data_IF_059280642752
#
_entry.id   IF_059280642752
#
_cell.length_a   1.000
_cell.length_b   1.000
_cell.length_c   1.000
_cell.angle_alpha   90.00
_cell.angle_beta   90.00
_cell.angle_gamma   90.00
#
_symmetry.space_group_name_H-M   'P 1'
#
loop_
_entity.id
_entity.type
_entity.pdbx_description
1 polymer ?
#
# COMPACT_ATOMS: atom_id res chain seq x y z
N UNK A 1 -31.02 -3.15 -2.49
CA UNK A 1 -30.06 -3.93 -3.49
C UNK A 1 -28.58 -3.30 -3.44
N UNK A 2 -27.92 -4.33 -3.67
CA UNK A 2 -26.93 -3.26 -3.62
C UNK A 2 -26.78 -2.83 -5.89
N UNK A 3 -26.08 -1.97 -5.95
CA UNK A 3 -26.16 -1.50 -6.87
C UNK A 3 -25.50 -2.77 -7.97
N UNK A 4 -26.28 -2.34 -9.18
CA UNK A 4 -25.76 -3.61 -10.64
C UNK A 4 -24.51 -2.63 -10.87
N UNK A 5 -23.30 -3.30 -11.13
CA UNK A 5 -22.01 -2.93 -11.82
C UNK A 5 -22.41 -3.38 -13.02
N UNK A 6 -23.16 -1.91 -14.36
CA UNK A 6 -23.22 -2.43 -15.30
C UNK A 6 -21.82 -2.21 -16.20
N UNK A 7 -21.75 -2.71 -17.42
CA UNK A 7 -20.50 -2.79 -18.42
C UNK A 7 -20.36 -1.96 -19.30
N UNK A 8 -21.12 -0.56 -19.36
CA UNK A 8 -21.34 0.80 -19.37
C UNK A 8 -19.99 1.17 -18.60
N UNK A 9 -20.23 1.02 -17.23
CA UNK A 9 -19.86 1.96 -16.17
C UNK A 9 -18.15 1.21 -15.99
N UNK A 10 -18.27 0.12 -16.42
CA UNK A 10 -16.35 -0.72 -16.73
C UNK A 10 -15.88 0.68 -18.05
N UNK A 11 -16.10 1.35 -18.50
CA UNK A 11 -15.82 2.39 -19.59
C UNK A 11 -15.66 3.62 -18.63
N UNK A 12 -16.16 4.09 -18.03
CA UNK A 12 -15.79 5.32 -17.06
C UNK A 12 -14.91 4.85 -15.70
N UNK A 13 -14.24 3.63 -15.24
CA UNK A 13 -13.40 3.57 -15.05
C UNK A 13 -12.20 3.58 -15.77
N UNK A 14 -11.95 2.94 -17.32
CA UNK A 14 -11.19 2.98 -18.13
C UNK A 14 -10.68 4.59 -18.42
N UNK A 15 -11.88 5.30 -18.19
CA UNK A 15 -11.57 6.97 -18.74
C UNK A 15 -10.40 7.79 -17.62
N UNK A 16 -11.42 7.25 -16.34
CA UNK A 16 -10.86 7.55 -15.28
C UNK A 16 -9.79 7.10 -14.85
N UNK A 17 -9.23 6.29 -14.99
CA UNK A 17 -7.91 5.05 -14.48
C UNK A 17 -7.19 5.46 -15.86
N UNK A 18 -7.01 5.45 -17.00
CA UNK A 18 -6.23 5.36 -18.23
C UNK A 18 -6.13 6.78 -18.83
N UNK A 19 -7.39 7.04 -19.44
CA UNK A 19 -7.36 8.62 -21.20
C UNK A 19 -7.15 9.95 -19.77
N UNK A 20 -8.34 10.01 -18.31
CA UNK A 20 -7.82 11.16 -17.82
C UNK A 20 -6.06 11.52 -17.27
N UNK A 21 -5.33 10.36 -16.92
CA UNK A 21 -3.90 10.35 -16.43
C UNK A 21 -3.08 10.65 -17.74
N UNK A 22 -3.61 9.82 -19.02
CA UNK A 22 -2.67 10.16 -20.58
C UNK A 22 -2.59 11.55 -20.62
N UNK A 23 -4.03 12.50 -20.68
CA UNK A 23 -4.37 13.69 -21.16
C UNK A 23 -3.74 14.88 -19.77
N UNK A 24 -3.60 14.61 -18.30
CA UNK A 24 -3.11 15.22 -17.76
C UNK A 24 -1.50 15.34 -17.49
N UNK A 25 -1.26 14.05 -17.96
CA UNK A 25 0.42 14.67 -18.18
C UNK A 25 0.61 14.93 -19.33
N UNK A 26 0.06 14.86 -20.76
CA UNK A 26 0.37 15.51 -21.66
C UNK A 26 0.09 17.08 -21.75
N UNK A 27 -1.05 17.83 -21.35
CA UNK A 27 -1.13 18.67 -20.83
C UNK A 27 0.36 19.63 -19.70
N UNK A 28 0.42 18.37 -18.62
CA UNK A 28 1.10 19.50 -17.83
C UNK A 28 2.51 19.23 -18.66
N UNK A 29 2.93 18.22 -19.03
CA UNK A 29 3.94 18.08 -19.69
C UNK A 29 4.30 19.63 -20.76
N UNK A 30 3.03 20.09 -21.77
CA UNK A 30 3.01 20.99 -22.41
C UNK A 30 2.81 22.46 -21.60
N UNK A 31 2.25 22.03 -20.44
CA UNK A 31 2.48 23.70 -19.23
C UNK A 31 4.04 23.32 -19.00
N UNK A 32 5.07 22.48 -18.13
CA UNK A 32 6.43 22.67 -18.43
C UNK A 32 7.08 22.82 -19.19
N UNK A 33 7.27 22.49 -20.39
CA UNK A 33 8.21 23.05 -21.68
C UNK A 33 7.72 24.38 -22.19
N UNK A 34 6.30 25.42 -21.82
CA UNK A 34 5.61 26.14 -22.42
C UNK A 34 5.93 27.55 -21.03
N UNK A 35 6.06 27.33 -19.94
CA UNK A 35 6.30 27.98 -18.59
C UNK A 35 7.66 27.65 -18.32
N UNK A 36 8.79 27.24 -19.38
CA UNK A 36 9.89 26.58 -18.33
C UNK A 36 9.62 26.30 -17.10
N UNK A 37 9.13 25.12 -16.58
CA UNK A 37 9.62 24.57 -15.02
C UNK A 37 10.80 22.97 -15.19
N UNK A 38 11.08 23.35 -14.39
CA UNK A 38 12.20 22.13 -14.21
C UNK A 38 11.80 21.34 -13.65
N UNK A 39 12.58 20.04 -14.10
CA UNK A 39 12.30 18.34 -13.83
C UNK A 39 12.57 18.25 -12.09
N UNK A 40 11.42 18.57 -11.75
CA UNK A 40 11.05 18.55 -10.32
C UNK A 40 10.41 17.14 -9.38
N UNK A 41 10.34 16.33 -8.32
CA UNK A 41 11.64 16.90 -7.58
C UNK A 41 13.02 15.75 -8.29
N UNK A 42 13.73 15.47 -7.82
CA UNK A 42 15.43 14.93 -8.14
C UNK A 42 14.95 13.35 -8.41
N UNK A 43 15.65 12.22 -9.25
CA UNK A 43 15.43 10.72 -8.16
C UNK A 43 16.56 10.51 -7.83
N UNK A 44 15.73 9.80 -6.51
CA UNK A 44 14.61 8.98 -6.31
C UNK A 44 14.02 9.86 -5.87
N UNK A 45 13.47 11.12 -5.06
CA UNK A 45 12.74 11.19 -4.43
C UNK A 45 11.29 11.61 -5.06
N UNK A 46 11.48 11.74 -6.20
CA UNK A 46 10.34 11.84 -7.59
C UNK A 46 9.42 10.67 -7.18
N UNK A 47 9.97 9.62 -7.08
CA UNK A 47 9.43 8.61 -7.12
C UNK A 47 8.87 7.90 -5.64
N UNK A 48 9.63 8.28 -4.47
CA UNK A 48 8.84 7.96 -3.19
C UNK A 48 7.76 9.04 -2.98
N UNK A 49 8.00 10.28 -3.15
CA UNK A 49 7.30 11.19 -2.60
C UNK A 49 5.85 10.84 -3.89
N UNK A 50 5.69 11.16 -5.01
CA UNK A 50 4.92 10.74 -5.64
C UNK A 50 4.05 9.57 -5.69
N UNK A 51 4.41 8.63 -5.12
CA UNK A 51 4.29 7.28 -5.15
C UNK A 51 3.41 7.24 -3.32
N UNK A 52 3.82 8.24 -2.71
CA UNK A 52 3.35 8.63 -1.32
C UNK A 52 2.03 9.24 -1.71
N UNK A 53 1.99 10.14 -2.11
CA UNK A 53 0.79 11.01 -2.42
C UNK A 53 -0.11 10.27 -2.90
N UNK A 54 0.26 9.48 -4.27
CA UNK A 54 -0.72 8.65 -4.72
C UNK A 54 -1.32 7.46 -4.17
N UNK A 55 -0.73 7.18 -3.42
CA UNK A 55 -1.44 5.77 -2.53
C UNK A 55 -2.21 6.26 -1.64
N UNK A 56 -1.96 7.63 -1.17
CA UNK A 56 -2.86 8.32 -0.42
C UNK A 56 -4.10 8.67 -0.54
N UNK A 57 -3.87 9.32 -1.97
CA UNK A 57 -4.82 9.34 -3.16
C UNK A 57 -6.17 8.09 -3.11
N UNK A 58 -5.52 6.60 -3.47
CA UNK A 58 -6.01 5.56 -3.80
C UNK A 58 -6.45 5.45 -2.83
N UNK A 59 -6.18 5.36 -1.51
CA UNK A 59 -6.85 4.79 -0.23
C UNK A 59 -7.94 5.80 -0.16
N UNK A 60 -8.06 6.46 0.30
CA UNK A 60 -8.92 7.91 0.25
C UNK A 60 -10.26 7.40 -1.12
N UNK A 61 -10.00 7.53 -2.45
CA UNK A 61 -10.99 7.02 -2.92
C UNK A 61 -11.45 5.49 -2.60
N UNK A 62 -10.56 4.66 -2.89
CA UNK A 62 -11.27 3.33 -2.30
C UNK A 62 -11.77 3.12 -1.33
N UNK A 63 -11.70 3.85 -0.32
CA UNK A 63 -12.29 3.64 1.10
C UNK A 63 -14.13 4.46 1.12
N UNK A 64 -13.68 5.67 0.42
CA UNK A 64 -14.98 6.26 0.09
C UNK A 64 -15.78 5.78 -0.86
N UNK A 65 -15.22 5.16 -1.85
CA UNK A 65 -16.19 4.20 -2.94
C UNK A 65 -16.58 2.97 -2.10
N UNK A 66 -16.04 2.19 -1.27
CA UNK A 66 -16.83 1.12 -0.53
C UNK A 66 -17.55 1.62 0.54
N UNK A 67 -17.61 2.65 1.38
CA UNK A 67 -18.33 3.03 2.35
C UNK A 67 -19.61 3.94 1.06
N UNK A 68 -19.94 3.96 0.06
CA UNK A 68 -20.69 4.59 -0.51
C UNK A 68 -21.80 3.24 -0.80
N UNK A 69 -20.96 1.92 -1.91
CA UNK A 69 -21.47 1.62 -1.95
C UNK A 69 -21.82 0.41 -0.91
N UNK A 70 -21.69 0.37 0.32
CA UNK A 70 -21.91 -0.57 1.27
C UNK A 70 -23.28 0.33 2.20
N UNK A 71 -22.66 1.20 2.99
CA UNK A 71 -23.40 2.42 3.86
C UNK A 71 -24.74 3.25 2.67
N UNK A 72 -24.05 3.59 1.97
CA UNK A 72 -25.10 4.13 0.72
C UNK A 72 -25.79 3.85 -0.59
N UNK A 73 -25.37 2.28 -0.60
CA UNK A 73 -26.62 1.81 -1.69
C UNK A 73 -26.20 2.40 -3.38
N UNK A 74 -24.89 3.38 -3.03
CA UNK A 74 -25.15 3.73 -4.50
C UNK A 74 -23.53 4.02 -4.80
N UNK A 75 -22.97 4.45 -5.60
CA UNK A 75 -21.89 4.68 -6.42
C UNK A 75 -20.82 6.45 -6.48
N UNK A 76 -19.75 6.13 -6.67
CA UNK A 76 -19.42 7.80 -6.36
C UNK A 76 -19.60 8.63 -7.48
N UNK A 77 -20.24 8.11 -8.76
CA UNK A 77 -20.87 8.86 -9.98
C UNK A 77 -22.49 9.33 -9.53
N UNK A 78 -23.00 8.87 -8.86
CA UNK A 78 -24.49 8.36 -8.45
C UNK A 78 -25.26 10.03 -8.50
N UNK A 79 -24.52 10.99 -8.16
CA UNK A 79 -24.99 12.28 -8.10
C UNK A 79 -24.81 12.81 -9.63
N UNK A 80 -24.35 12.34 -10.32
CA UNK A 80 -24.39 12.90 -11.74
C UNK A 80 -25.11 11.26 -12.63
N UNK A 81 -25.12 10.54 -12.48
CA UNK A 81 -25.92 9.53 -13.23
C UNK A 81 -27.31 9.00 -12.23
N UNK A 82 -28.20 9.21 -12.34
CA UNK A 82 -29.64 8.69 -11.60
C UNK A 82 -29.87 7.61 -11.31
N UNK A 83 -29.49 6.59 -12.22
CA UNK A 83 -29.71 4.88 -11.79
C UNK A 83 -28.30 4.45 -10.42
N UNK A 84 -28.00 5.28 -10.62
CA UNK A 84 -27.18 4.63 -9.51
C UNK A 84 -26.65 5.74 -7.53
N UNK A 85 -27.59 6.61 -8.14
CA UNK A 85 -27.96 7.74 -7.07
C UNK A 85 -27.44 6.62 -5.48
N UNK A 86 -27.13 7.27 -4.78
CA UNK A 86 -26.85 6.85 -3.11
C UNK A 86 -28.25 7.21 -3.10
N UNK A 87 -28.49 6.12 -1.68
CA UNK A 87 -30.21 5.90 -0.99
C UNK A 87 -30.54 6.47 0.17
N UNK A 88 -28.99 6.42 0.76
CA UNK A 88 -29.09 7.00 2.23
C UNK A 88 -28.11 7.65 2.12
N UNK A 89 -28.50 8.88 3.34
CA UNK A 89 -26.94 9.73 3.51
C UNK A 89 -25.81 9.07 4.38
N UNK A 90 -25.06 9.35 3.86
CA UNK A 90 -23.39 8.59 4.10
C UNK A 90 -22.81 9.68 5.46
N UNK A 91 -22.87 9.44 6.17
CA UNK A 91 -22.12 10.43 7.30
C UNK A 91 -21.27 9.87 8.25
N UNK A 92 -21.19 8.14 8.12
CA UNK A 92 -20.08 7.91 8.90
C UNK A 92 -18.72 7.47 8.84
N UNK A 93 -17.59 6.50 8.94
CA UNK A 93 -16.56 6.23 8.61
C UNK A 93 -15.75 7.58 7.82
N UNK A 94 -15.47 7.31 6.73
CA UNK A 94 -14.36 8.46 6.23
C UNK A 94 -15.20 9.91 5.97
N UNK A 95 -16.32 9.75 5.85
CA UNK A 95 -17.54 10.46 5.64
C UNK A 95 -17.42 11.69 6.73
N UNK A 96 -17.58 10.97 7.99
CA UNK A 96 -17.45 12.01 9.16
C UNK A 96 -16.61 13.02 9.37
N UNK A 97 -15.48 12.66 8.72
CA UNK A 97 -14.27 13.57 8.54
C UNK A 97 -14.31 14.32 7.48
N UNK A 98 -14.58 14.46 6.31
CA UNK A 98 -14.81 15.09 5.27
C UNK A 98 -16.07 15.05 4.28
N UNK A 99 -16.66 15.87 3.99
CA UNK A 99 -17.94 15.71 2.46
C UNK A 99 -17.69 14.99 1.57
N UNK A 100 -16.09 15.86 0.88
CA UNK A 100 -15.87 15.10 0.05
C UNK A 100 -14.18 14.65 -0.16
N UNK A 101 -14.82 12.83 0.25
CA UNK A 101 -13.01 12.66 0.64
C UNK A 101 -12.29 12.02 -0.52
N UNK A 102 -13.27 11.55 -1.42
CA UNK A 102 -13.03 11.33 -2.82
C UNK A 102 -12.36 12.24 -3.89
N UNK A 103 -13.14 13.24 -3.54
CA UNK A 103 -12.51 14.65 -4.18
C UNK A 103 -11.07 14.78 -3.97
N UNK A 104 -10.41 14.88 -2.79
CA UNK A 104 -9.55 14.69 -2.40
C UNK A 104 -8.61 13.56 -2.91
N UNK A 105 -8.69 12.22 -2.89
CA UNK A 105 -8.36 11.60 -3.40
C UNK A 105 -8.05 11.76 -4.89
N UNK A 106 -9.33 11.71 -5.45
CA UNK A 106 -8.64 12.00 -7.08
C UNK A 106 -7.77 13.58 -7.22
N UNK A 107 -8.05 14.21 -6.65
CA UNK A 107 -7.03 15.37 -7.07
C UNK A 107 -5.70 15.32 -6.75
N UNK A 108 -5.28 13.88 -5.75
CA UNK A 108 -3.76 13.11 -5.45
C UNK A 108 -3.55 12.62 -6.50
N UNK A 109 -4.31 12.37 -6.90
CA UNK A 109 -3.47 11.43 -8.28
C UNK A 109 -2.83 11.71 -9.20
N UNK A 110 -3.40 13.15 -10.14
CA UNK A 110 -2.29 13.74 -10.64
C UNK A 110 -1.26 14.11 -10.51
N UNK A 111 -1.54 14.57 -9.00
CA UNK A 111 -0.26 15.21 -8.33
C UNK A 111 0.98 14.43 -7.58
N UNK A 112 0.16 12.89 -7.57
CA UNK A 112 1.20 11.83 -7.49
C UNK A 112 2.18 11.32 -8.60
N UNK A 113 1.52 11.22 -9.67
CA UNK A 113 1.92 11.34 -10.65
C UNK A 113 3.04 12.30 -11.59
N UNK A 114 2.30 13.18 -11.28
CA UNK A 114 3.30 14.72 -11.86
C UNK A 114 4.97 14.82 -10.98
N UNK A 115 4.67 14.42 -9.51
CA UNK A 115 6.01 14.43 -8.80
C UNK A 115 6.64 12.64 -9.47
N UNK A 116 5.77 11.83 -9.76
CA UNK A 116 6.85 10.83 -9.95
C UNK A 116 7.46 11.00 -11.97
N UNK A 117 6.69 11.65 -12.69
CA UNK A 117 7.11 12.08 -13.87
C UNK A 117 7.86 14.11 -13.85
N UNK A 118 8.31 13.70 -12.93
CA UNK A 118 9.11 14.75 -12.53
C UNK A 118 8.30 16.52 -13.33
N UNK A 119 6.97 16.18 -13.77
CA UNK A 119 6.30 17.33 -13.88
C UNK A 119 5.57 18.23 -13.16
N UNK A 120 6.00 19.07 -12.76
CA UNK A 120 5.63 20.15 -11.99
C UNK A 120 3.88 20.95 -12.48
N UNK A 121 4.02 21.03 -13.85
CA UNK A 121 2.72 21.51 -14.48
C UNK A 121 1.78 20.52 -14.14
N UNK A 122 1.86 18.88 -13.80
CA UNK A 122 1.05 18.05 -13.70
C UNK A 122 0.56 18.20 -12.33
N UNK A 123 1.50 18.10 -11.30
CA UNK A 123 1.51 18.23 -9.41
C UNK A 123 0.73 18.93 -9.26
N UNK A 124 1.15 20.12 -9.88
CA UNK A 124 0.80 21.51 -9.39
C UNK A 124 -0.18 22.68 -9.92
N UNK A 125 -0.06 22.87 -11.59
CA UNK A 125 -1.25 23.32 -12.15
C UNK A 125 -2.53 22.55 -12.33
N UNK A 126 -2.21 21.44 -12.54
CA UNK A 126 -3.38 20.37 -13.16
C UNK A 126 -4.51 19.67 -12.14
N UNK A 127 -3.96 19.56 -10.94
CA UNK A 127 -3.79 19.28 -9.34
C UNK A 127 -4.89 20.10 -9.10
N UNK A 128 -4.55 21.56 -8.95
CA UNK A 128 -6.10 22.67 -8.73
C UNK A 128 -7.30 22.76 -9.77
N UNK A 129 -6.20 22.59 -10.66
CA UNK A 129 -7.66 22.50 -12.05
C UNK A 129 -8.45 21.04 -11.29
N UNK A 130 -8.72 20.48 -11.75
CA UNK A 130 -9.18 18.80 -11.15
C UNK A 130 -9.41 19.48 -9.95
N UNK A 131 -9.80 19.94 -8.98
CA UNK A 131 -9.84 20.41 -7.74
C UNK A 131 -10.96 21.27 -7.74
N UNK A 132 -10.62 22.24 -8.90
CA UNK A 132 -11.90 23.67 -9.05
C UNK A 132 -13.06 23.21 -9.88
N UNK A 133 -12.48 21.98 -10.68
CA UNK A 133 -13.66 21.15 -11.86
C UNK A 133 -14.61 20.65 -10.84
N UNK A 134 -13.94 19.54 -10.25
CA UNK A 134 -14.71 18.81 -9.29
C UNK A 134 -15.28 19.57 -8.00
N UNK A 135 -14.92 20.44 -7.29
CA UNK A 135 -15.59 21.55 -6.42
C UNK A 135 -16.70 22.34 -7.22
N UNK A 136 -16.43 22.86 -8.30
CA UNK A 136 -17.87 23.40 -9.56
C UNK A 136 -18.65 21.99 -9.56
N UNK A 137 -18.74 20.81 -9.86
CA UNK A 137 -19.46 19.91 -9.92
C UNK A 137 -20.31 19.45 -8.77
N UNK A 138 -19.55 19.23 -7.61
CA UNK A 138 -20.03 19.05 -6.44
C UNK A 138 -21.05 20.41 -5.91
N UNK A 139 -20.62 21.53 -5.85
CA UNK A 139 -21.25 22.94 -5.42
C UNK A 139 -23.11 23.04 -6.41
N UNK A 140 -22.60 23.09 -7.53
CA UNK A 140 -23.68 22.96 -8.34
C UNK A 140 -24.66 21.99 -9.31
N UNK A 141 -24.41 20.80 -8.68
CA UNK A 141 -24.79 19.71 -8.97
C UNK A 141 -25.01 18.77 -7.43
N UNK A 142 -24.16 18.28 -6.94
CA UNK A 142 -24.56 17.25 -6.00
C UNK A 142 -24.53 17.71 -4.79
N UNK A 143 -24.59 19.03 -4.37
CA UNK A 143 -24.58 19.33 -3.11
C UNK A 143 -26.50 19.70 -3.13
N UNK A 144 -27.16 20.06 -4.35
CA UNK A 144 -28.34 20.72 -4.32
C UNK A 144 -29.48 19.37 -4.53
N UNK A 145 -28.88 18.27 -5.21
CA UNK A 145 -29.88 17.02 -5.42
C UNK A 145 -29.73 16.23 -4.16
N UNK A 146 -28.75 16.10 -3.07
CA UNK A 146 -28.54 15.93 -1.76
C UNK A 146 -29.27 16.78 -0.71
N UNK A 147 -29.90 17.76 -1.32
CA UNK A 147 -30.59 18.72 -0.17
C UNK A 147 -32.06 18.67 -0.40
N UNK A 148 -32.14 18.14 -1.84
CA UNK A 148 -33.87 18.11 -2.39
C UNK A 148 -33.93 16.58 -1.81
N UNK A 149 -33.23 15.69 -2.03
CA UNK A 149 -33.17 14.19 -1.41
C UNK A 149 -33.35 13.95 0.18
N UNK A 150 -32.23 14.87 1.48
CA UNK A 150 -32.18 14.02 2.50
C UNK A 150 -32.87 15.69 3.34
N UNK A 151 -32.88 16.69 2.44
CA UNK A 151 -33.50 17.91 3.43
C UNK A 151 -32.41 18.34 4.53
N UNK A 152 -33.63 18.44 5.84
CA UNK A 152 -32.36 18.69 6.90
C UNK A 152 -31.67 17.99 7.45
N UNK A 153 -31.57 16.44 7.32
CA UNK A 153 -30.51 15.77 7.47
C UNK A 153 -29.12 16.26 6.76
N UNK A 154 -29.49 16.64 5.36
CA UNK A 154 -28.19 16.99 4.83
C UNK A 154 -27.69 18.41 5.44
N UNK A 155 -28.12 19.39 5.54
CA UNK A 155 -27.71 20.64 6.14
C UNK A 155 -27.59 20.27 7.27
N UNK A 156 -28.16 19.45 8.46
CA UNK A 156 -27.49 19.61 9.89
C UNK A 156 -25.71 18.89 9.29
N UNK A 157 -25.66 17.83 8.49
CA UNK A 157 -24.12 17.48 8.00
C UNK A 157 -23.74 18.20 7.71
N UNK A 158 -24.22 18.76 6.67
CA UNK A 158 -23.15 20.16 5.89
C UNK A 158 -22.87 21.77 7.01
N UNK A 159 -23.33 21.29 8.35
CA UNK A 159 -22.76 22.34 8.85
C UNK A 159 -21.44 21.64 9.90
N UNK A 160 -21.53 20.29 10.20
CA UNK A 160 -21.05 19.62 11.43
C UNK A 160 -19.57 19.45 10.50
N UNK A 161 -19.57 19.34 9.17
CA UNK A 161 -18.65 18.21 8.36
C UNK A 161 -18.03 19.68 7.51
N UNK A 162 -16.76 19.54 7.24
CA UNK A 162 -15.75 20.24 6.02
C UNK A 162 -15.92 19.67 5.15
N UNK A 163 -15.90 20.30 3.95
CA UNK A 163 -16.37 20.57 2.58
C UNK A 163 -15.03 19.40 2.24
N UNK A 164 -13.91 19.48 2.04
CA UNK A 164 -12.46 18.49 2.11
C UNK A 164 -11.49 18.35 2.98
N UNK A 165 -11.34 18.96 3.60
CA UNK A 165 -9.92 18.81 4.75
C UNK A 165 -10.51 18.62 6.29
N UNK A 166 -10.19 17.46 6.52
CA UNK A 166 -10.31 17.31 7.96
C UNK A 166 -10.15 18.11 9.33
N UNK A 167 -11.18 18.24 10.23
CA UNK A 167 -10.93 19.48 11.50
C UNK A 167 -9.30 18.62 11.88
N UNK A 168 -7.90 18.83 12.23
CA UNK A 168 -7.10 18.42 12.82
C UNK A 168 -7.12 17.71 13.77
N UNK A 169 -8.04 18.36 14.74
CA UNK A 169 -8.36 18.05 16.26
C UNK A 169 -9.21 16.84 15.98
N UNK A 170 -10.13 16.74 15.14
CA UNK A 170 -11.27 15.55 15.25
C UNK A 170 -10.42 13.74 14.68
N UNK A 171 -9.42 14.20 13.34
CA UNK A 171 -8.82 13.35 13.13
C UNK A 171 -7.69 12.86 13.88
N UNK A 172 -7.30 13.46 14.38
CA UNK A 172 -6.25 13.30 15.60
C UNK A 172 -6.73 12.58 16.95
N UNK A 173 -7.78 12.94 17.47
CA UNK A 173 -8.44 12.75 18.79
C UNK A 173 -9.11 11.09 18.52
N UNK A 174 -10.37 11.32 17.10
CA UNK A 174 -10.82 10.24 16.86
C UNK A 174 -10.28 9.11 15.99
N UNK A 175 -9.10 9.10 15.12
CA UNK A 175 -8.98 8.85 14.33
C UNK A 175 -7.71 7.78 14.50
N UNK A 176 -6.41 9.04 14.64
CA UNK A 176 -4.83 8.78 15.05
C UNK A 176 -4.66 7.82 16.45
N UNK A 177 -4.96 9.22 17.25
CA UNK A 177 -4.30 7.88 18.38
C UNK A 177 -5.10 7.16 18.86
N UNK A 178 -6.39 6.59 18.62
CA UNK A 178 -7.20 5.29 19.17
C UNK A 178 -6.36 4.51 18.03
N UNK A 179 -5.94 4.72 16.72
CA UNK A 179 -5.50 3.62 16.11
C UNK A 179 -4.13 3.55 16.49
N UNK A 180 -3.07 4.54 16.24
CA UNK A 180 -1.66 4.13 17.19
C UNK A 180 -1.81 3.60 18.38
N UNK A 181 -2.61 4.08 19.45
CA UNK A 181 -2.75 3.06 20.47
C UNK A 181 -3.25 1.77 20.28
N UNK A 182 -4.10 1.48 19.13
CA UNK A 182 -4.08 -0.43 19.36
C UNK A 182 -3.36 -1.27 18.81
N UNK A 183 -2.19 -0.40 18.02
CA UNK A 183 -1.66 -0.86 17.07
C UNK A 183 -0.44 -0.56 16.79
N UNK A 184 -0.07 -0.20 18.60
CA UNK A 184 1.59 0.54 19.20
C UNK A 184 2.59 -0.24 18.57
N UNK A 185 2.71 -2.06 19.20
CA UNK A 185 3.87 -2.86 18.49
C UNK A 185 3.78 -2.72 17.09
N UNK A 186 2.41 -3.40 16.42
CA UNK A 186 2.98 -2.88 15.06
C UNK A 186 3.56 -1.77 14.09
N UNK A 187 3.04 -0.66 14.66
CA UNK A 187 3.44 0.51 14.32
C UNK A 187 4.83 0.99 14.21
N UNK A 188 5.53 0.36 15.80
CA UNK A 188 6.59 0.68 16.39
C UNK A 188 7.77 -0.32 15.12
N UNK A 189 7.50 -1.60 15.58
CA UNK A 189 8.10 -2.36 14.22
C UNK A 189 8.06 -1.79 13.18
N UNK A 190 7.16 -1.45 12.27
CA UNK A 190 6.70 -1.08 10.98
C UNK A 190 7.81 0.09 10.65
N UNK A 191 7.95 1.07 12.03
CA UNK A 191 8.74 2.32 12.00
C UNK A 191 10.23 2.36 11.87
N UNK A 192 10.59 1.28 12.76
CA UNK A 192 11.51 0.61 13.09
C UNK A 192 12.38 0.08 11.53
N UNK A 193 10.98 -0.65 10.84
CA UNK A 193 12.24 -1.56 9.84
C UNK A 193 12.16 -0.63 8.65
N UNK A 194 11.20 0.98 8.14
CA UNK A 194 11.13 1.83 7.15
C UNK A 194 12.82 2.77 7.91
N UNK A 195 12.87 2.92 8.98
CA UNK A 195 13.66 3.42 9.28
C UNK A 195 15.38 2.83 8.91
N UNK A 196 15.47 1.58 9.40
CA UNK A 196 16.48 0.88 9.23
C UNK A 196 16.50 0.96 7.31
N UNK A 197 15.37 0.56 6.51
CA UNK A 197 15.82 0.81 5.18
C UNK A 197 16.40 2.04 4.54
N UNK A 198 16.01 3.55 5.16
CA UNK A 198 16.19 4.41 4.84
C UNK A 198 17.76 4.98 5.33
N UNK A 199 18.00 4.28 6.72
CA UNK A 199 19.93 4.10 6.68
C UNK A 199 20.49 3.46 6.02
N UNK A 200 19.79 2.24 5.68
CA UNK A 200 20.39 1.47 4.42
C UNK A 200 20.78 2.29 3.08
N UNK A 201 19.79 2.91 2.81
CA UNK A 201 19.59 3.59 1.72
C UNK A 201 21.04 5.06 1.37
N UNK A 202 21.07 5.41 2.54
CA UNK A 202 22.24 6.07 3.22
C UNK A 202 23.43 5.89 2.96
N UNK A 203 23.82 4.83 3.45
CA UNK A 203 25.15 4.11 4.27
C UNK A 203 25.78 3.71 2.51
N UNK A 204 24.39 2.94 1.81
CA UNK A 204 25.27 2.17 0.33
C UNK A 204 25.99 3.79 -0.31
N UNK A 205 25.89 4.79 -0.49
CA UNK A 205 25.86 5.75 -1.06
C UNK A 205 27.10 6.73 -0.16
N UNK A 206 27.04 6.74 0.92
CA UNK A 206 28.43 6.56 1.50
C UNK A 206 29.80 6.10 0.76
N UNK A 207 30.91 7.07 1.43
CA UNK A 207 32.33 6.79 0.84
C UNK A 207 33.05 6.09 1.89
N UNK A 208 32.54 4.52 2.24
CA UNK A 208 32.68 3.68 2.79
C UNK A 208 34.17 2.86 2.31
N UNK A 209 35.37 2.36 3.13
CA UNK A 209 35.98 1.92 2.81
C UNK A 209 35.82 0.51 2.34
N UNK A 210 36.51 0.41 1.18
CA UNK A 210 36.15 -0.97 0.48
C UNK A 210 37.29 -1.96 0.77
N UNK A 211 36.95 -2.72 1.54
CA UNK A 211 37.46 -3.62 2.70
C UNK A 211 37.06 -5.02 1.75
N UNK A 212 36.46 -4.75 0.53
CA UNK A 212 36.21 -6.06 -0.19
C UNK A 212 37.40 -6.85 -1.25
N UNK A 213 37.65 -8.11 -0.78
CA UNK A 213 38.24 -9.22 -1.78
C UNK A 213 36.79 -9.88 -2.40
N UNK A 214 37.13 -10.70 -3.36
CA UNK A 214 36.17 -11.88 -3.87
C UNK A 214 35.84 -12.90 -3.02
N UNK A 215 36.57 -13.33 -2.07
CA UNK A 215 36.45 -14.10 -0.75
C UNK A 215 34.85 -13.63 0.23
N UNK A 216 34.92 -12.41 0.11
CA UNK A 216 34.09 -11.48 1.51
C UNK A 216 32.59 -11.45 0.30
N UNK A 217 32.64 -11.17 -1.03
CA UNK A 217 31.99 -11.54 -1.82
C UNK A 217 31.04 -12.90 -1.58
N UNK A 218 31.25 -13.83 -1.93
CA UNK A 218 31.20 -15.17 -2.15
C UNK A 218 30.41 -15.61 -0.44
N UNK A 219 30.95 -15.28 0.29
CA UNK A 219 30.67 -15.21 1.61
C UNK A 219 29.30 -14.44 2.28
N UNK A 220 28.78 -13.52 1.65
CA UNK A 220 27.64 -12.66 1.20
C UNK A 220 26.65 -13.16 0.76
N UNK A 221 26.87 -13.85 -0.35
CA UNK A 221 26.39 -14.45 -1.20
C UNK A 221 25.86 -15.45 -0.27
N UNK A 222 26.32 -16.63 0.18
CA UNK A 222 26.23 -17.75 0.75
C UNK A 222 25.11 -16.99 1.74
N UNK A 223 25.46 -16.41 2.39
CA UNK A 223 24.73 -15.85 3.53
C UNK A 223 22.81 -15.50 2.81
N UNK A 224 23.50 -14.79 2.18
CA UNK A 224 21.91 -14.03 1.34
C UNK A 224 20.99 -15.36 0.60
N UNK A 225 21.85 -16.64 0.16
CA UNK A 225 21.67 -18.05 -0.17
C UNK A 225 20.82 -18.87 0.90
N UNK A 226 21.27 -18.59 2.28
CA UNK A 226 21.00 -19.38 3.33
C UNK A 226 19.69 -18.85 4.21
N UNK A 227 19.43 -17.57 3.56
CA UNK A 227 18.35 -16.91 4.16
C UNK A 227 17.08 -17.09 3.43
N UNK A 228 17.69 -17.13 1.96
CA UNK A 228 16.17 -17.19 1.24
C UNK A 228 16.01 -18.85 1.29
N UNK A 229 16.61 -19.73 1.55
CA UNK A 229 16.61 -21.41 1.55
C UNK A 229 15.52 -21.53 3.10
N UNK A 230 16.12 -20.61 4.05
CA UNK A 230 15.88 -20.71 5.59
C UNK A 230 14.15 -20.24 4.77
N UNK A 231 13.82 -19.19 4.17
CA UNK A 231 12.51 -18.38 4.15
C UNK A 231 11.68 -19.46 3.60
N UNK A 232 12.31 -20.23 2.39
CA UNK A 232 11.38 -21.19 1.56
C UNK A 232 10.84 -22.25 2.21
N UNK A 233 11.58 -22.71 3.15
CA UNK A 233 11.16 -23.83 4.13
C UNK A 233 10.48 -23.20 5.13
N UNK A 234 10.55 -22.45 5.77
CA UNK A 234 9.38 -21.37 6.50
C UNK A 234 7.99 -21.24 6.16
N UNK A 235 7.75 -20.74 4.69
CA UNK A 235 7.09 -20.34 4.08
C UNK A 235 6.13 -21.73 3.37
N UNK A 236 6.82 -22.99 3.35
CA UNK A 236 6.36 -24.29 3.15
C UNK A 236 5.89 -25.29 3.82
N UNK A 237 6.54 -25.06 5.17
CA UNK A 237 5.79 -25.51 6.50
C UNK A 237 6.61 -24.82 7.85
N UNK A 238 4.85 -23.49 7.66
CA UNK A 238 5.40 -23.11 8.73
C UNK A 238 4.95 -23.24 10.17
N UNK A 239 4.45 -24.77 10.45
CA UNK A 239 4.66 -25.34 11.25
C UNK A 239 5.89 -26.02 12.07
N UNK A 240 6.97 -25.77 11.74
CA UNK A 240 8.34 -26.02 12.39
C UNK A 240 8.97 -24.56 12.53
N UNK A 241 8.73 -23.41 12.33
CA UNK A 241 8.86 -21.82 12.69
C UNK A 241 8.26 -21.24 13.46
N UNK A 242 7.03 -22.10 14.37
CA UNK A 242 6.99 -21.11 15.65
C UNK A 242 7.86 -20.93 16.59
N UNK A 243 8.61 -19.72 16.23
CA UNK A 243 9.63 -19.38 17.59
C UNK A 243 8.39 -19.05 19.15
N UNK A 244 7.60 -19.60 19.21
CA UNK A 244 6.79 -19.47 20.17
C UNK A 244 7.56 -20.17 21.91
N UNK A 245 8.05 -19.13 22.56
CA UNK A 245 8.55 -19.57 23.93
C UNK A 245 7.44 -21.06 24.77
N UNK A 246 7.85 -21.34 25.29
CA UNK A 246 6.97 -22.26 26.28
C UNK A 246 5.96 -22.19 27.03
N UNK A 247 5.31 -20.57 27.39
CA UNK A 247 4.26 -19.93 27.84
C UNK A 247 3.18 -19.85 27.12
N UNK A 248 3.42 -19.93 25.38
CA UNK A 248 2.25 -19.76 24.64
C UNK A 248 2.44 -20.77 23.84
N UNK A 249 2.33 -22.04 24.12
CA UNK A 249 1.63 -23.49 23.47
C UNK A 249 0.55 -23.86 23.44
N UNK A 250 -0.52 -22.70 22.96
CA UNK A 250 -1.43 -23.39 22.89
C UNK A 250 -1.60 -24.65 21.92
N UNK A 251 -2.78 -25.66 22.58
CA UNK A 251 -2.74 -26.97 22.13
C UNK A 251 -3.88 -27.00 21.17
N UNK A 252 -3.69 -26.28 19.81
CA UNK A 252 -4.55 -26.15 18.90
C UNK A 252 -4.09 -26.82 17.61
N UNK A 253 -4.24 -28.00 17.02
CA UNK A 253 -4.02 -28.13 15.54
C UNK A 253 -4.36 -27.16 14.24
N UNK A 254 -2.68 -27.30 13.69
CA UNK A 254 -2.74 -25.90 12.78
C UNK A 254 -3.33 -24.90 12.78
N UNK A 255 -2.80 -23.61 11.99
CA UNK A 255 -3.37 -22.61 12.16
C UNK A 255 -3.94 -22.40 10.66
N UNK A 256 -4.87 -23.28 10.34
CA UNK A 256 -5.84 -22.71 9.48
C UNK A 256 -6.93 -21.72 10.46
N UNK A 257 -7.21 -20.94 9.29
CA UNK A 257 -8.44 -19.51 9.39
C UNK A 257 -9.35 -20.33 9.97
N UNK A 258 -9.75 -20.11 11.29
CA UNK A 258 -10.44 -20.57 11.87
C UNK A 258 -12.09 -20.69 11.44
N UNK A 259 -12.15 -19.73 10.56
CA UNK A 259 -13.34 -19.79 9.46
C UNK A 259 -12.91 -19.67 8.27
N UNK A 260 -12.90 -21.04 7.05
CA UNK A 260 -12.72 -20.73 6.23
C UNK A 260 -13.12 -19.90 5.02
N UNK A 261 -13.97 -19.59 5.51
CA UNK A 261 -15.37 -18.63 4.53
C UNK A 261 -15.32 -17.30 5.39
N UNK A 262 -14.49 -17.00 6.28
CA UNK A 262 -14.89 -15.29 6.70
C UNK A 262 -14.70 -14.31 5.42
N UNK A 263 -15.68 -13.62 5.12
CA UNK A 263 -15.48 -12.27 4.50
C UNK A 263 -14.13 -11.54 4.17
N UNK A 264 -14.07 -11.31 5.65
CA UNK A 264 -12.80 -9.83 6.37
C UNK A 264 -11.73 -11.20 5.99
N UNK A 265 -11.37 -12.47 5.85
CA UNK A 265 -10.32 -13.33 5.10
C UNK A 265 -10.36 -13.90 4.36
N UNK A 266 -11.16 -12.94 3.35
CA UNK A 266 -10.60 -12.83 1.77
C UNK A 266 -9.46 -12.66 1.15
N UNK A 267 -9.37 -11.51 1.89
CA UNK A 267 -8.03 -10.55 1.33
C UNK A 267 -6.66 -11.35 1.64
N UNK A 268 -6.67 -12.38 2.28
CA UNK A 268 -5.20 -13.05 2.57
C UNK A 268 -4.87 -14.57 1.91
N UNK A 269 -6.14 -14.87 1.56
CA UNK A 269 -6.17 -16.26 0.79
C UNK A 269 -6.25 -15.54 -1.12
N UNK A 270 -5.46 -16.72 -1.75
CA UNK A 270 -5.71 -16.73 -3.43
C UNK A 270 -6.28 -18.16 -3.48
N UNK A 271 -6.94 -18.42 -4.17
CA UNK A 271 -7.62 -19.83 -4.93
C UNK A 271 -7.38 -20.26 -6.44
N UNK A 272 -6.20 -20.60 -6.54
CA UNK A 272 -5.95 -21.10 -7.97
C UNK A 272 -6.26 -22.53 -8.14
N UNK A 273 -6.58 -23.11 -9.33
CA UNK A 273 -7.43 -24.58 -9.40
C UNK A 273 -8.42 -25.11 -8.23
N UNK A 274 -8.99 -24.41 -7.29
CA UNK A 274 -10.13 -25.11 -6.53
C UNK A 274 -9.13 -24.87 -4.92
N UNK A 275 -7.90 -24.86 -4.90
CA UNK A 275 -7.22 -24.89 -3.98
C UNK A 275 -6.49 -23.45 -3.24
N UNK A 276 -6.91 -23.43 -1.45
CA UNK A 276 -6.13 -22.11 -1.11
C UNK A 276 -5.07 -22.01 -0.95
N UNK A 277 -4.81 -21.12 -0.92
CA UNK A 277 -3.13 -20.93 -0.80
C UNK A 277 -2.91 -19.74 -0.14
N UNK A 278 -2.05 -19.63 1.24
CA UNK A 278 -2.12 -17.99 1.76
C UNK A 278 -1.33 -17.34 0.79
N UNK A 279 -1.93 -16.11 0.43
CA UNK A 279 -1.21 -15.21 -0.95
C UNK A 279 -0.17 -14.61 0.49
N UNK A 280 0.29 -14.13 1.28
CA UNK A 280 1.62 -14.10 2.47
C UNK A 280 2.60 -15.07 2.17
N UNK A 281 2.30 -16.49 2.76
CA UNK A 281 3.42 -17.88 2.35
C UNK A 281 3.69 -17.87 1.03
N UNK A 282 3.06 -17.67 -0.10
CA UNK A 282 3.36 -18.46 -1.06
C UNK A 282 3.90 -17.09 -1.58
N UNK A 283 3.43 -15.86 -1.51
CA UNK A 283 4.43 -14.79 -1.97
C UNK A 283 5.61 -14.75 -1.38
N UNK A 284 5.99 -14.99 -0.10
CA UNK A 284 7.39 -14.98 0.05
C UNK A 284 8.15 -16.32 -0.27
N UNK A 285 7.95 -17.30 -0.61
CA UNK A 285 8.43 -18.24 -1.40
C UNK A 285 8.79 -18.70 -2.63
N UNK A 286 7.66 -17.97 -3.27
CA UNK A 286 7.75 -17.44 -4.67
C UNK A 286 8.60 -16.62 -4.80
N UNK A 287 8.86 -15.41 -4.05
CA UNK A 287 9.80 -14.47 -4.05
C UNK A 287 11.22 -14.81 -3.76
N UNK A 288 11.60 -15.59 -3.00
CA UNK A 288 12.74 -15.96 -2.71
C UNK A 288 12.90 -17.15 -3.42
N UNK A 289 12.61 -18.09 -4.26
CA UNK A 289 12.80 -18.80 -5.78
C UNK A 289 13.22 -18.24 -6.26
N UNK A 290 12.68 -17.08 -6.78
CA UNK A 290 12.76 -16.26 -7.70
C UNK A 290 14.48 -15.23 -7.47
N UNK A 291 14.74 -14.76 -6.18
CA UNK A 291 15.50 -13.91 -5.91
C UNK A 291 16.87 -15.29 -6.30
N UNK A 292 16.75 -16.68 -5.50
CA UNK A 292 17.83 -17.63 -5.34
C UNK A 292 18.06 -17.89 -7.04
N UNK A 293 17.08 -17.93 -7.75
CA UNK A 293 17.49 -18.04 -9.44
C UNK A 293 18.31 -16.63 -10.34
N UNK A 294 18.04 -15.74 -9.91
CA UNK A 294 18.17 -14.46 -9.93
C UNK A 294 19.64 -14.30 -9.60
N UNK A 295 20.38 -14.67 -8.59
CA UNK A 295 21.70 -14.83 -7.66
C UNK A 295 22.75 -15.84 -8.50
N UNK A 296 21.78 -17.07 -8.65
CA UNK A 296 23.03 -18.25 -9.19
C UNK A 296 22.80 -18.64 -10.69
N UNK A 297 21.85 -17.27 -11.27
CA UNK A 297 21.83 -17.55 -12.68
C UNK A 297 22.90 -15.91 -13.01
N UNK A 298 23.15 -15.09 -12.34
CA UNK A 298 23.61 -14.04 -12.26
C UNK A 298 22.99 -12.71 -13.35
N UNK A 299 21.95 -13.10 -13.67
CA UNK A 299 20.89 -12.24 -14.04
C UNK A 299 20.49 -10.84 -13.22
N UNK A 300 20.44 -9.73 -13.67
CA UNK A 300 20.18 -8.65 -12.70
C UNK A 300 19.15 -7.39 -13.94
N UNK A 301 18.15 -7.35 -14.25
CA UNK A 301 17.32 -6.70 -15.71
C UNK A 301 17.53 -5.20 -15.36
N UNK A 302 18.21 -4.44 -14.35
CA UNK A 302 18.03 -3.46 -14.42
C UNK A 302 19.87 -2.47 -14.17
N UNK A 303 19.79 -1.20 -14.62
CA UNK A 303 20.82 -0.44 -14.02
C UNK A 303 20.42 -0.58 -12.66
N UNK A 304 22.27 -0.27 -12.22
CA UNK A 304 22.63 -0.86 -10.98
C UNK A 304 21.63 0.50 -9.72
N UNK A 305 21.52 1.67 -10.24
CA UNK A 305 21.31 2.58 -9.02
C UNK A 305 19.70 2.58 -9.35
N UNK A 306 18.95 2.23 -10.89
CA UNK A 306 17.69 2.03 -11.15
C UNK A 306 17.27 0.50 -9.83
N UNK A 307 17.41 -0.35 -9.81
CA UNK A 307 17.65 -1.45 -9.81
C UNK A 307 17.69 -1.65 -7.60
N UNK A 308 18.60 -0.80 -7.15
CA UNK A 308 18.39 -0.22 -6.01
C UNK A 308 17.13 0.50 -5.63
N UNK A 309 17.37 1.35 -5.94
CA UNK A 309 16.11 2.24 -5.77
C UNK A 309 14.64 2.15 -6.00
N UNK A 310 14.44 0.80 -6.80
CA UNK A 310 13.30 0.16 -6.88
C UNK A 310 13.05 -1.31 -5.96
N UNK A 311 14.47 -2.01 -5.77
CA UNK A 311 14.21 -2.47 -4.75
C UNK A 311 14.01 -2.00 -3.38
N UNK A 312 14.26 -1.03 -2.98
CA UNK A 312 13.94 0.52 -2.25
C UNK A 312 12.62 0.30 -1.73
N UNK A 313 11.73 0.96 -2.99
CA UNK A 313 10.32 1.14 -3.16
C UNK A 313 9.41 0.24 -3.14
N UNK A 314 10.24 -1.55 -3.70
CA UNK A 314 8.60 -2.80 -3.06
C UNK A 314 9.28 -3.51 -2.19
N UNK A 315 10.58 -3.19 -1.13
CA UNK A 315 10.37 -3.51 0.32
C UNK A 315 9.41 -2.91 1.56
N UNK A 316 9.94 -1.45 0.98
CA UNK A 316 9.10 -0.27 2.01
C UNK A 316 7.61 -0.55 1.29
N UNK A 317 7.18 -0.88 0.42
CA UNK A 317 5.67 -1.19 0.07
C UNK A 317 5.26 -2.25 0.60
N UNK A 318 6.37 -3.77 0.50
CA UNK A 318 6.20 -4.78 1.33
C UNK A 318 5.78 -4.62 3.07
N UNK A 319 6.63 -3.87 3.69
CA UNK A 319 6.41 -3.54 4.91
C UNK A 319 4.95 -2.51 5.28
N UNK A 320 5.05 -1.72 4.54
CA UNK A 320 3.65 -0.70 4.67
C UNK A 320 2.34 -1.38 4.23
N UNK A 321 2.88 -2.35 4.01
CA UNK A 321 1.15 -3.38 3.33
C UNK A 321 0.17 -3.33 3.98
N UNK A 322 0.58 -3.34 5.41
CA UNK A 322 -0.48 -3.85 6.49
C UNK A 322 -1.53 -2.66 6.64
N UNK A 323 -0.82 -1.05 6.76
CA UNK A 323 -1.44 -0.18 6.56
C UNK A 323 -2.66 0.49 5.40
N UNK A 324 -2.84 -0.36 4.56
CA UNK A 324 -3.80 0.14 3.30
C UNK A 324 -4.41 -1.07 2.94
N UNK A 325 -5.79 -0.78 3.29
CA UNK A 325 -6.72 -1.85 2.80
C UNK A 325 -6.83 -2.24 1.14
N UNK A 326 -6.17 -3.09 1.20
CA UNK A 326 -6.12 -3.37 -0.70
C UNK A 326 -7.33 -4.31 -0.71
N UNK A 327 -7.90 -5.18 0.38
CA UNK A 327 -9.25 -5.71 -0.23
C UNK A 327 -8.82 -7.10 -1.08
N UNK A 328 -7.51 -7.76 -1.86
CA UNK A 328 -7.49 -8.98 -2.38
C UNK A 328 -6.09 -9.56 -2.19
N UNK A 329 -6.08 -10.92 -2.16
CA UNK A 329 -5.30 -11.69 -2.03
C UNK A 329 -4.15 -11.42 -3.08
N UNK A 330 -4.56 -11.28 -3.96
CA UNK A 330 -3.41 -11.16 -5.25
C UNK A 330 -2.53 -10.33 -4.92
N UNK A 331 -3.25 -9.12 -4.28
CA UNK A 331 -2.20 -8.12 -4.25
C UNK A 331 -1.44 -8.22 -3.48
N UNK A 332 -2.34 -8.58 -2.14
CA UNK A 332 -0.91 -9.09 -1.15
C UNK A 332 0.04 -10.30 -1.73
N UNK A 333 -0.24 -11.16 -2.09
CA UNK A 333 0.65 -12.19 -3.07
C UNK A 333 1.84 -11.58 -3.63
N UNK A 334 1.45 -10.53 -4.63
CA UNK A 334 2.62 -9.80 -5.32
C UNK A 334 2.67 -8.81 -4.49
N UNK A 335 2.81 -7.81 -3.69
CA UNK A 335 3.21 -7.07 -2.56
C UNK A 335 4.60 -8.23 -1.64
N UNK A 336 4.38 -9.51 -1.41
CA UNK A 336 4.76 -10.20 -0.86
C UNK A 336 6.21 -11.15 -1.56
N UNK A 337 5.71 -10.98 -2.84
CA UNK A 337 6.74 -11.31 -4.12
C UNK A 337 7.33 -9.94 -4.09
N UNK A 338 7.15 -9.01 -4.28
CA UNK A 338 7.83 -7.58 -4.88
C UNK A 338 8.91 -8.03 -3.73
N UNK A 339 8.55 -7.49 -2.34
CA UNK A 339 8.95 -7.57 -1.31
C UNK A 339 10.54 -8.02 -0.84
N UNK A 340 10.44 -9.91 -1.48
CA UNK A 340 11.82 -10.21 -1.47
C UNK A 340 12.85 -9.87 -2.32
N UNK A 341 12.30 -9.98 -3.97
CA UNK A 341 12.47 -9.83 -4.83
C UNK A 341 13.43 -8.06 -5.23
N UNK A 342 12.81 -7.13 -4.17
CA UNK A 342 13.03 -6.08 -4.04
C UNK A 342 14.55 -6.31 -2.89
N UNK A 343 14.46 -6.73 -2.20
CA UNK A 343 15.59 -7.46 -1.25
C UNK A 343 16.72 -7.65 -1.81
N UNK A 344 16.34 -8.84 -3.01
CA UNK A 344 17.31 -9.26 -3.54
C UNK A 344 17.71 -8.25 -4.84
N UNK A 345 17.10 -7.46 -5.00
CA UNK A 345 17.54 -6.02 -5.99
C UNK A 345 18.75 -5.37 -5.23
N UNK A 346 18.18 -4.71 -3.91
CA UNK A 346 19.29 -3.89 -3.54
C UNK A 346 20.36 -4.99 -2.56
N UNK A 347 20.16 -5.71 -2.69
CA UNK A 347 21.65 -7.07 -2.27
C UNK A 347 22.04 -7.15 -3.19
N UNK A 348 21.93 -7.61 -4.92
CA UNK A 348 22.81 -7.04 -5.81
C UNK A 348 23.21 -5.61 -6.15
N UNK A 349 22.73 -4.61 -6.14
CA UNK A 349 23.27 -3.56 -6.27
C UNK A 349 24.07 -2.91 -5.10
N UNK A 350 23.71 -3.08 -4.07
CA UNK A 350 25.01 -3.53 -3.00
C UNK A 350 26.31 -3.75 -3.45
N UNK A 351 26.24 -5.06 -3.80
CA UNK A 351 27.34 -5.69 -4.30
C UNK A 351 27.91 -5.08 -5.41
N UNK A 352 27.45 -4.54 -6.14
CA UNK A 352 27.92 -3.79 -7.47
C UNK A 352 27.83 -2.10 -7.22
N UNK A 353 27.75 -1.45 -6.52
CA UNK A 353 27.37 0.18 -6.06
C UNK A 353 29.53 0.16 -5.28
N UNK A 354 28.90 -0.41 -3.89
CA UNK A 354 29.89 -0.13 -2.79
C UNK A 354 29.90 -0.83 -2.17
N UNK A 355 30.85 -2.53 -2.53
CA UNK A 355 31.49 -3.65 -2.16
C UNK A 355 32.11 -2.79 -0.69
N UNK A 356 31.94 -2.54 0.37
CA UNK A 356 31.90 -2.70 1.68
C UNK A 356 31.28 -3.77 2.16
N UNK A 357 32.04 -4.69 2.72
CA UNK A 357 31.64 -5.58 3.21
C UNK A 357 30.91 -5.52 5.08
N UNK A 358 31.14 -4.36 5.27
CA UNK A 358 30.07 -3.74 6.75
C UNK A 358 28.65 -3.38 6.17
N UNK A 359 28.76 -2.80 4.70
CA UNK A 359 27.46 -2.36 4.38
C UNK A 359 26.71 -3.84 4.02
N UNK A 360 27.41 -4.91 3.36
CA UNK A 360 26.74 -5.77 3.12
C UNK A 360 26.37 -6.92 4.37
N UNK A 361 27.10 -6.95 5.55
CA UNK A 361 26.64 -7.46 6.82
C UNK A 361 25.24 -6.78 7.50
N UNK A 362 25.43 -5.34 7.73
CA UNK A 362 24.51 -4.79 7.66
C UNK A 362 23.08 -4.91 7.64
N UNK A 363 23.78 -4.95 6.03
CA UNK A 363 22.15 -5.02 4.86
C UNK A 363 21.20 -6.80 5.19
N UNK A 364 22.30 -7.22 5.34
CA UNK A 364 21.91 -9.14 5.78
C UNK A 364 21.20 -9.04 6.69
N UNK A 365 21.55 -8.64 7.84
CA UNK A 365 21.39 -8.10 9.09
C UNK A 365 19.89 -7.56 9.06
N UNK A 366 19.61 -6.07 8.60
CA UNK A 366 18.06 -5.49 8.36
C UNK A 366 17.37 -6.44 7.71
N UNK A 367 17.60 -7.10 6.82
CA UNK A 367 17.24 -8.08 6.16
C UNK A 367 16.63 -9.15 6.84
N UNK A 368 17.00 -9.66 7.93
CA UNK A 368 16.62 -10.40 9.09
C UNK A 368 15.31 -10.02 9.71
N UNK A 369 15.84 -8.72 10.00
CA UNK A 369 14.77 -7.41 10.73
C UNK A 369 13.26 -7.51 9.91
N UNK A 370 13.55 -7.49 8.56
CA UNK A 370 12.45 -7.18 7.98
C UNK A 370 11.26 -8.22 7.62
N UNK A 371 12.28 -9.24 7.73
CA UNK A 371 11.63 -10.45 7.48
C UNK A 371 11.00 -10.97 8.87
N UNK A 372 11.48 -10.71 9.72
CA UNK A 372 10.89 -10.95 10.96
C UNK A 372 9.70 -9.67 11.62
N UNK A 373 9.83 -8.63 10.92
CA UNK A 373 8.99 -7.52 10.73
C UNK A 373 7.25 -7.69 9.98
N UNK A 374 8.23 -8.33 9.11
CA UNK A 374 6.79 -8.42 8.00
C UNK A 374 5.93 -9.31 8.62
N UNK A 375 7.00 -10.64 9.04
CA UNK A 375 5.48 -11.89 9.49
C UNK A 375 5.18 -11.62 11.18
N UNK A 376 5.35 -10.65 11.72
CA UNK A 376 4.75 -10.44 12.89
C UNK A 376 3.73 -8.74 12.97
N UNK A 377 3.83 -8.33 11.62
CA UNK A 377 2.83 -7.82 11.01
C UNK A 377 1.68 -8.41 10.80
N UNK A 378 2.08 -9.22 9.57
CA UNK A 378 0.88 -9.88 9.71
C UNK A 378 0.40 -11.22 10.60
N UNK A 379 0.79 -10.86 11.56
CA UNK A 379 0.29 -12.22 12.53
C UNK A 379 -0.83 -11.41 13.14
N UNK A 380 0.00 -9.97 13.92
CA UNK A 380 -0.79 -9.01 14.20
C UNK A 380 -2.55 -8.20 13.27
N UNK A 381 -2.81 -8.22 12.27
CA UNK A 381 -3.17 -7.67 11.22
C UNK A 381 -4.47 -9.18 11.46
N UNK A 382 -3.93 -10.65 11.12
CA UNK A 382 -4.66 -11.57 11.18
C UNK A 382 -5.44 -11.96 12.53
N UNK A 383 -4.87 -11.53 14.35
CA UNK A 383 -5.32 -11.56 15.11
C UNK A 383 -6.52 -10.53 15.18
N UNK A 384 -6.42 -8.69 14.92
CA UNK A 384 -7.32 -7.78 14.73
C UNK A 384 -8.69 -8.75 14.04
N UNK A 385 -8.25 -9.21 12.83
CA UNK A 385 -9.87 -9.26 12.36
C UNK A 385 -10.24 -10.28 12.74
N UNK A 386 -9.68 -11.04 13.51
CA UNK A 386 -10.45 -12.53 14.12
C UNK A 386 -10.95 -12.05 15.57
N UNK A 387 -10.62 -10.66 16.33
CA UNK A 387 -11.44 -9.98 17.35
C UNK A 387 -12.67 -9.36 16.59
N UNK A 388 -12.64 -8.67 15.24
CA UNK A 388 -13.75 -7.90 14.92
C UNK A 388 -14.58 -9.15 14.04
N UNK A 389 -14.76 -10.19 14.51
CA UNK A 389 -15.87 -11.39 14.06
C UNK A 389 -16.67 -11.21 15.12
N UNK A 390 -18.05 -10.98 14.48
CA UNK A 390 -19.58 -11.31 15.24
C UNK A 390 -19.83 -13.19 15.79
N UNK A 391 -19.02 -13.84 14.96
CA UNK A 391 -19.26 -15.04 15.22
C UNK A 391 -18.54 -15.80 16.45
N UNK A 392 -19.46 -16.15 17.63
CA UNK A 392 -18.57 -17.29 18.43
C UNK A 392 -17.63 -18.08 18.43
N UNK A 393 -16.51 -17.42 18.73
CA UNK A 393 -15.03 -17.96 18.27
C UNK A 393 -15.11 -19.45 19.49
N UNK A 394 -15.40 -20.90 18.95
CA UNK A 394 -14.90 -22.19 19.43
C UNK A 394 -13.75 -22.13 20.17
N UNK A 395 -12.83 -21.17 19.90
CA UNK A 395 -11.58 -21.07 20.79
C UNK A 395 -12.01 -20.05 21.62
N UNK A 396 -12.45 -20.06 23.19
CA UNK A 396 -11.97 -19.46 24.08
C UNK A 396 -10.69 -18.90 24.50
N UNK A 397 -10.42 -17.34 24.19
CA UNK A 397 -9.18 -16.88 25.14
C UNK A 397 -8.49 -17.20 26.29
#
# INVERSE_FOLDING_TARGET
MQPRIEPSQLIVYIFIFVAAPTLTFFIGSWLDTSLGFPLSPPFPLNIFTGMCVMIIGLNLGIKSTRQLYHAGFGLPWGEAVHSVETQRLVVNGIYRYSRNPMVLGYSLLPMGMGLMFQSIGMAFSITPMVLALNYLIVKTREEPRLAERFGDEYHAYKEKTPFLFPKPSLLIRDYLFPYVSSHREQVGYVLLAETSLLVTSLLVFQDLPEIGTTFFSSIADLFFIFICFVGIVAGLFPRYCSFTSKTDRYKGESVEGHHPNCAFFSGHVVVVNGRRYCAGCSGLVIGASLALLGLLTGFYPFDTLIGFWFGVLLVGLGLAQHFIDLGSGWIHLWLNIGFVIGDWLMFKAIQLINFSFLASIYFLAVTIFWIYTRIRASQWTHVSVCRDCDVDCLIRF
#
